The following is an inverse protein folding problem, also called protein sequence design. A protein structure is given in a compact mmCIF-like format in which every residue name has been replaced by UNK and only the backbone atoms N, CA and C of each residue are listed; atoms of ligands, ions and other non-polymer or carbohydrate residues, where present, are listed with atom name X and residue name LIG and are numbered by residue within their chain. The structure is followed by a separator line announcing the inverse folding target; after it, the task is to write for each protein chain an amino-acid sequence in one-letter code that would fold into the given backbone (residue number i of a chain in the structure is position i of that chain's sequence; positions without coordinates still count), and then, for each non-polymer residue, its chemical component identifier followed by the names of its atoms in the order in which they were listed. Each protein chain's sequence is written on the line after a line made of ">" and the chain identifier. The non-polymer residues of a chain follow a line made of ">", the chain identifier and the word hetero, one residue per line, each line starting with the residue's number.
data_IF_442674769074
#
_entry.id   IF_442674769074
#
_cell.length_a   1.000
_cell.length_b   1.000
_cell.length_c   1.000
_cell.angle_alpha   90.00
_cell.angle_beta   90.00
_cell.angle_gamma   90.00
#
_symmetry.space_group_name_H-M   'P 1'
#
loop_
_entity.id
_entity.type
_entity.pdbx_description
1 polymer ?
#
# COMPACT_ATOMS: atom_id res chain seq x y z
N UNK A 1 14.46 -16.58 -8.61
CA UNK A 1 14.73 -17.24 -9.07
C UNK A 1 13.68 -18.10 -9.88
N UNK A 2 14.23 -19.26 -10.45
CA UNK A 2 13.37 -20.66 -11.25
C UNK A 2 13.49 -21.72 -10.13
N UNK A 3 12.32 -22.21 -10.03
CA UNK A 3 11.87 -23.43 -9.60
C UNK A 3 11.08 -24.50 -10.21
N UNK A 4 11.60 -25.40 -10.25
CA UNK A 4 10.98 -26.74 -10.65
C UNK A 4 10.28 -27.54 -9.21
N UNK A 5 8.86 -27.70 -9.44
CA UNK A 5 7.71 -28.02 -8.60
C UNK A 5 6.82 -29.50 -9.13
N UNK A 6 6.71 -29.96 -8.25
CA UNK A 6 6.46 -31.35 -8.48
C UNK A 6 4.64 -30.79 -8.23
N UNK A 7 3.97 -31.88 -9.67
CA UNK A 7 2.65 -31.49 -9.82
C UNK A 7 2.00 -31.38 -9.05
N UNK A 8 2.00 -32.38 -8.05
CA UNK A 8 1.00 -32.71 -7.51
C UNK A 8 1.20 -31.97 -6.02
N UNK A 9 2.20 -30.84 -6.05
CA UNK A 9 2.71 -30.24 -4.87
C UNK A 9 1.09 -29.51 -3.98
N UNK A 10 1.09 -29.97 -2.80
CA UNK A 10 0.00 -29.26 -1.96
C UNK A 10 0.38 -28.53 -1.33
N UNK A 11 1.33 -28.08 -0.62
CA UNK A 11 1.93 -27.19 0.31
C UNK A 11 2.40 -26.02 -0.20
N UNK A 12 2.28 -25.58 -1.72
CA UNK A 12 2.36 -24.10 -2.63
C UNK A 12 1.57 -24.20 -3.18
N UNK A 13 0.84 -22.63 -2.71
CA UNK A 13 -0.64 -22.60 -3.07
C UNK A 13 -0.52 -21.14 -3.64
N UNK A 14 -0.27 -21.11 -5.01
CA UNK A 14 -0.44 -20.03 -5.96
C UNK A 14 -2.01 -19.52 -6.39
N UNK A 15 -2.29 -18.64 -6.42
CA UNK A 15 -3.47 -18.15 -7.08
C UNK A 15 -3.24 -17.60 -8.04
N UNK A 16 -4.63 -17.33 -8.81
CA UNK A 16 -5.17 -16.64 -10.08
C UNK A 16 -5.00 -15.11 -9.64
N UNK A 17 -5.37 -14.21 -10.10
CA UNK A 17 -6.35 -13.09 -10.18
C UNK A 17 -7.81 -12.90 -9.90
N UNK A 18 -8.60 -14.11 -10.07
CA UNK A 18 -9.66 -14.88 -9.50
C UNK A 18 -9.58 -15.38 -8.35
N UNK A 19 -8.40 -15.86 -7.12
CA UNK A 19 -8.73 -16.64 -6.15
C UNK A 19 -8.72 -17.91 -6.43
N UNK A 20 -8.40 -18.52 -7.67
CA UNK A 20 -8.30 -19.95 -7.95
C UNK A 20 -7.29 -20.53 -8.17
N UNK A 21 -7.09 -21.52 -7.52
CA UNK A 21 -6.02 -22.33 -6.97
C UNK A 21 -4.85 -22.62 -8.48
N UNK A 22 -3.75 -22.13 -8.87
CA UNK A 22 -3.29 -22.87 -9.80
C UNK A 22 -2.18 -24.22 -9.84
N UNK A 23 -2.52 -25.06 -10.66
CA UNK A 23 -1.64 -26.40 -10.76
C UNK A 23 -0.65 -26.45 -11.39
N UNK A 24 0.29 -27.05 -10.84
CA UNK A 24 1.56 -26.73 -11.23
C UNK A 24 2.19 -27.62 -12.72
N UNK A 25 1.12 -28.59 -13.61
CA UNK A 25 1.14 -28.76 -14.71
C UNK A 25 1.47 -27.88 -15.93
N UNK A 26 1.96 -26.41 -15.12
CA UNK A 26 1.77 -25.54 -15.82
C UNK A 26 3.35 -24.52 -15.66
N UNK A 27 3.61 -23.59 -16.57
CA UNK A 27 5.07 -22.52 -16.38
C UNK A 27 3.85 -21.49 -15.76
N UNK A 28 4.15 -21.06 -14.65
CA UNK A 28 3.78 -20.08 -13.72
C UNK A 28 4.94 -18.79 -13.43
N UNK A 29 4.54 -17.40 -13.46
CA UNK A 29 5.44 -16.34 -13.30
C UNK A 29 4.43 -15.90 -12.03
N UNK A 30 5.38 -15.40 -11.40
CA UNK A 30 4.53 -14.25 -10.05
C UNK A 30 4.02 -13.31 -10.80
N UNK A 31 3.33 -12.18 -10.39
CA UNK A 31 2.34 -11.36 -10.80
C UNK A 31 4.08 -10.18 -10.46
N UNK A 32 4.72 -10.11 -9.17
CA UNK A 32 5.85 -9.25 -8.64
C UNK A 32 7.19 -9.28 -10.21
N UNK A 33 7.21 -10.70 -10.79
CA UNK A 33 7.97 -10.16 -11.81
C UNK A 33 7.56 -10.36 -13.35
N UNK A 34 6.31 -10.67 -13.48
CA UNK A 34 5.63 -9.99 -14.64
C UNK A 34 5.64 -8.71 -14.98
N UNK A 35 4.62 -8.16 -14.04
CA UNK A 35 5.08 -6.76 -13.88
C UNK A 35 6.86 -5.79 -14.39
N UNK A 36 7.37 -6.55 -13.64
CA UNK A 36 9.04 -6.19 -13.90
C UNK A 36 9.75 -6.12 -14.97
N UNK A 37 8.57 -7.55 -15.69
CA UNK A 37 9.23 -7.19 -17.00
C UNK A 37 8.53 -7.30 -18.26
N UNK A 38 7.49 -6.37 -17.66
CA UNK A 38 6.01 -6.27 -18.58
C UNK A 38 5.51 -7.22 -19.74
N UNK A 39 5.79 -8.25 -18.64
CA UNK A 39 5.02 -9.39 -19.23
C UNK A 39 3.26 -10.28 -18.64
N UNK A 40 2.90 -10.56 -19.50
CA UNK A 40 1.69 -11.39 -19.78
C UNK A 40 1.61 -13.04 -19.92
N UNK A 41 0.55 -13.22 -19.71
CA UNK A 41 0.21 -15.13 -20.11
C UNK A 41 0.18 -14.62 -21.62
N UNK A 42 0.82 -16.08 -21.73
CA UNK A 42 0.95 -16.64 -23.71
C UNK A 42 2.48 -15.53 -24.02
N UNK A 43 3.12 -14.56 -23.36
CA UNK A 43 4.27 -14.35 -23.79
C UNK A 43 5.32 -15.50 -23.81
N UNK A 44 6.19 -15.07 -24.34
CA UNK A 44 7.27 -16.04 -24.91
C UNK A 44 8.80 -15.25 -24.25
N UNK A 45 9.14 -15.90 -23.35
CA UNK A 45 10.40 -15.28 -22.67
C UNK A 45 12.17 -16.07 -22.76
N UNK A 46 13.15 -15.36 -22.60
CA UNK A 46 14.08 -16.52 -22.88
C UNK A 46 14.89 -16.24 -21.70
N UNK A 47 15.08 -17.24 -20.77
CA UNK A 47 15.82 -17.68 -19.56
C UNK A 47 17.16 -17.97 -19.76
N UNK A 48 18.49 -17.43 -18.81
CA UNK A 48 19.64 -17.87 -18.97
C UNK A 48 19.99 -18.20 -17.96
N UNK A 49 21.17 -19.88 -18.03
CA UNK A 49 21.32 -19.89 -16.83
C UNK A 49 23.05 -19.51 -17.03
N UNK A 50 23.08 -18.27 -15.87
CA UNK A 50 24.74 -18.05 -15.88
C UNK A 50 25.69 -19.24 -15.53
N UNK A 51 25.40 -19.84 -15.19
CA UNK A 51 26.47 -20.96 -14.98
C UNK A 51 26.67 -21.76 -15.96
N UNK A 52 25.77 -22.18 -17.05
CA UNK A 52 26.35 -23.11 -17.98
C UNK A 52 25.90 -21.70 -19.57
N UNK A 53 26.51 -20.57 -19.50
CA UNK A 53 25.69 -20.11 -20.20
C UNK A 53 25.01 -20.68 -21.66
N UNK A 54 23.71 -21.08 -21.19
CA UNK A 54 22.71 -21.60 -21.80
C UNK A 54 21.27 -20.89 -21.91
N UNK A 55 20.70 -20.58 -22.78
CA UNK A 55 19.59 -19.76 -23.13
C UNK A 55 18.69 -20.46 -23.47
N UNK A 56 17.18 -20.56 -22.96
CA UNK A 56 16.01 -21.52 -22.85
C UNK A 56 14.48 -20.74 -23.08
N UNK A 57 13.98 -20.74 -23.93
CA UNK A 57 12.65 -20.18 -24.30
C UNK A 57 11.01 -20.80 -23.52
N UNK A 58 11.03 -20.18 -22.86
CA UNK A 58 9.28 -20.79 -22.31
C UNK A 58 8.40 -20.19 -22.40
N UNK A 59 7.23 -20.45 -22.59
CA UNK A 59 5.62 -19.70 -23.12
C UNK A 59 5.58 -19.81 -21.10
N UNK A 60 4.57 -18.33 -21.14
CA UNK A 60 4.35 -18.53 -19.56
C UNK A 60 2.66 -19.18 -19.64
N UNK A 61 2.27 -20.03 -19.11
CA UNK A 61 0.89 -20.49 -19.31
C UNK A 61 0.39 -19.64 -18.52
N UNK A 62 0.76 -19.17 -16.99
CA UNK A 62 -0.20 -18.61 -16.17
C UNK A 62 0.29 -17.75 -15.39
N UNK A 63 -0.49 -16.49 -14.57
CA UNK A 63 0.49 -15.09 -13.92
C UNK A 63 -0.02 -15.60 -12.44
N UNK A 64 0.87 -15.95 -11.37
CA UNK A 64 0.16 -16.02 -10.12
C UNK A 64 -0.17 -14.97 -9.34
N UNK A 65 -0.95 -14.31 -9.09
CA UNK A 65 -1.38 -13.28 -7.88
C UNK A 65 -0.64 -12.89 -6.65
N UNK A 66 0.85 -12.84 -6.86
CA UNK A 66 1.62 -13.37 -5.86
C UNK A 66 3.06 -11.88 -6.19
N UNK A 67 2.63 -11.24 -5.38
CA UNK A 67 3.97 -9.85 -5.00
C UNK A 67 4.86 -10.24 -4.01
N UNK A 68 4.73 -11.16 -3.34
CA UNK A 68 6.08 -11.86 -2.52
C UNK A 68 7.53 -11.91 -2.81
N UNK A 69 7.23 -12.78 -4.10
CA UNK A 69 8.53 -13.05 -4.54
C UNK A 69 8.45 -12.43 -5.78
N UNK A 70 10.47 -12.39 -6.81
CA UNK A 70 9.80 -12.68 -8.28
C UNK A 70 10.11 -13.70 -8.76
N UNK A 71 9.27 -14.66 -8.98
CA UNK A 71 9.60 -16.17 -9.42
C UNK A 71 9.23 -16.86 -10.43
N UNK A 72 9.73 -17.51 -11.20
CA UNK A 72 9.11 -18.43 -11.81
C UNK A 72 8.87 -20.05 -11.39
N UNK A 73 7.56 -20.86 -11.85
CA UNK A 73 7.64 -21.94 -11.39
C UNK A 73 7.44 -22.64 -12.76
N UNK A 74 8.06 -23.81 -12.97
CA UNK A 74 8.25 -25.10 -13.99
C UNK A 74 7.47 -26.24 -13.59
N UNK A 75 7.19 -26.94 -14.16
CA UNK A 75 6.92 -28.53 -13.70
C UNK A 75 8.32 -28.82 -13.56
N UNK A 76 8.55 -30.08 -12.37
CA UNK A 76 9.28 -30.69 -12.10
C UNK A 76 11.00 -31.41 -13.26
N UNK A 77 9.94 -31.94 -14.19
CA UNK A 77 9.80 -33.25 -15.19
C UNK A 77 10.90 -31.85 -15.90
N UNK A 78 10.25 -31.33 -16.37
CA UNK A 78 10.52 -29.90 -17.75
C UNK A 78 11.88 -29.20 -16.89
N UNK A 79 11.65 -29.13 -15.90
CA UNK A 79 12.65 -28.03 -15.17
C UNK A 79 14.21 -28.74 -15.56
N UNK A 80 14.00 -30.30 -15.47
CA UNK A 80 15.06 -30.71 -14.86
C UNK A 80 15.39 -31.37 -16.23
N UNK A 81 14.57 -31.58 -17.11
CA UNK A 81 14.58 -31.63 -18.67
C UNK A 81 16.15 -30.31 -18.95
N UNK A 82 15.14 -29.39 -18.96
CA UNK A 82 15.95 -27.96 -19.07
C UNK A 82 17.35 -28.11 -19.18
N UNK A 83 17.83 -28.31 -17.44
CA UNK A 83 18.81 -27.95 -16.85
C UNK A 83 19.62 -29.06 -17.13
N UNK A 84 19.22 -30.12 -17.80
CA UNK A 84 20.19 -31.31 -17.63
C UNK A 84 20.13 -31.94 -16.56
N UNK A 85 19.14 -32.37 -15.46
CA UNK A 85 19.91 -33.18 -14.36
C UNK A 85 18.77 -34.24 -14.40
N UNK A 86 19.09 -35.81 -13.01
CA UNK A 86 18.41 -36.24 -13.38
C UNK A 86 17.11 -36.45 -13.40
N UNK A 87 16.39 -37.31 -14.34
CA UNK A 87 15.00 -37.24 -13.77
C UNK A 87 14.62 -37.84 -12.29
N UNK A 88 13.56 -37.12 -11.75
CA UNK A 88 13.10 -36.98 -10.34
C UNK A 88 14.05 -36.12 -9.58
N UNK A 89 14.94 -35.80 -9.81
CA UNK A 89 16.10 -34.66 -8.94
C UNK A 89 15.66 -34.02 -8.31
N UNK A 90 15.77 -33.66 -7.17
CA UNK A 90 15.27 -32.50 -5.95
C UNK A 90 15.95 -32.19 -5.60
N UNK A 91 16.22 -30.82 -5.14
CA UNK A 91 17.07 -30.05 -3.23
C UNK A 91 16.38 -30.04 -2.74
N UNK A 92 14.96 -29.82 -2.42
CA UNK A 92 14.48 -29.16 -1.30
C UNK A 92 13.12 -30.10 -1.31
N UNK A 93 12.84 -30.23 -0.14
CA UNK A 93 11.36 -31.00 0.41
C UNK A 93 10.56 -29.95 1.36
N UNK A 94 9.39 -30.05 0.82
CA UNK A 94 8.42 -29.26 1.52
C UNK A 94 7.73 -30.36 2.58
N UNK A 95 7.49 -30.21 3.76
CA UNK A 95 6.83 -31.12 5.11
C UNK A 95 5.78 -30.29 5.54
N UNK A 96 4.68 -30.43 6.41
CA UNK A 96 3.60 -30.22 7.50
C UNK A 96 4.64 -30.89 8.84
N UNK A 97 5.52 -31.66 8.70
CA UNK A 97 5.73 -32.31 10.44
C UNK A 97 7.71 -32.34 9.72
N UNK A 98 8.27 -32.31 10.87
CA UNK A 98 9.59 -32.69 10.88
C UNK A 98 9.83 -34.27 9.93
N UNK A 99 10.64 -34.17 9.30
CA UNK A 99 11.46 -35.48 8.21
C UNK A 99 12.46 -35.73 8.75
N UNK A 100 12.15 -37.10 8.87
CA UNK A 100 13.28 -38.16 9.62
C UNK A 100 14.77 -38.23 8.63
N UNK A 101 15.72 -37.21 8.25
CA UNK A 101 16.17 -37.81 7.18
C UNK A 101 17.65 -37.65 8.04
N UNK A 102 18.53 -38.34 7.36
CA UNK A 102 20.08 -37.79 7.30
C UNK A 102 20.54 -36.72 7.71
N UNK A 103 20.81 -36.06 9.02
CA UNK A 103 21.29 -34.55 9.03
C UNK A 103 23.36 -34.39 7.83
N UNK A 104 23.31 -35.42 7.22
CA UNK A 104 24.43 -35.07 6.71
C UNK A 104 23.87 -34.44 5.22
N UNK A 105 22.80 -34.94 4.77
CA UNK A 105 22.08 -34.86 3.67
C UNK A 105 21.03 -33.10 3.42
N UNK A 106 21.06 -32.40 5.00
CA UNK A 106 20.55 -30.96 5.02
C UNK A 106 21.61 -30.19 4.82
N UNK A 107 21.64 -29.57 4.24
CA UNK A 107 22.09 -28.28 4.19
C UNK A 107 21.53 -26.92 4.81
N UNK A 108 20.01 -26.93 4.92
CA UNK A 108 19.11 -25.70 5.75
C UNK A 108 18.05 -26.52 5.70
N UNK A 109 17.52 -26.29 6.98
CA UNK A 109 15.81 -26.24 7.33
C UNK A 109 15.49 -24.84 7.87
N UNK A 110 14.05 -24.90 7.38
CA UNK A 110 13.39 -23.58 7.47
C UNK A 110 12.48 -23.34 7.56
N UNK A 111 11.62 -23.61 9.28
CA UNK A 111 10.40 -23.42 9.42
C UNK A 111 9.64 -22.22 9.20
N UNK A 112 8.46 -22.34 8.64
CA UNK A 112 7.19 -21.36 8.78
C UNK A 112 7.48 -20.12 10.05
N UNK A 113 7.13 -20.93 10.86
CA UNK A 113 7.62 -20.09 12.10
C UNK A 113 8.47 -19.18 12.02
N UNK A 114 9.77 -19.55 11.71
CA UNK A 114 10.78 -18.95 11.99
C UNK A 114 10.80 -17.79 10.88
N UNK A 115 10.15 -18.10 9.60
CA UNK A 115 9.94 -17.36 8.69
C UNK A 115 8.72 -16.11 9.19
N UNK A 116 7.89 -16.63 9.50
CA UNK A 116 7.22 -15.52 9.66
C UNK A 116 7.56 -15.02 11.02
N UNK A 117 8.29 -14.96 12.25
CA UNK A 117 9.06 -14.32 12.93
C UNK A 117 10.01 -13.18 12.43
N UNK A 118 11.07 -13.75 11.37
CA UNK A 118 11.61 -12.95 10.51
C UNK A 118 11.08 -11.75 9.79
N UNK A 119 10.28 -12.27 9.38
CA UNK A 119 9.13 -11.20 8.59
C UNK A 119 8.50 -10.51 9.59
N UNK A 120 8.21 -10.66 10.77
CA UNK A 120 7.58 -9.53 11.68
C UNK A 120 8.49 -8.34 12.41
N UNK A 121 9.81 -9.50 12.84
CA UNK A 121 10.49 -8.74 13.36
C UNK A 121 11.40 -7.31 12.57
N UNK A 122 11.05 -7.50 10.99
CA UNK A 122 11.29 -6.80 10.00
C UNK A 122 10.56 -5.53 9.58
N UNK A 123 9.21 -5.96 10.23
CA UNK A 123 8.01 -5.17 10.12
C UNK A 123 7.46 -4.37 10.58
N UNK A 124 7.73 -4.92 12.51
CA UNK A 124 6.90 -4.16 13.31
C UNK A 124 7.74 -2.36 13.27
N UNK A 125 9.33 -2.43 13.20
CA UNK A 125 9.72 -1.26 13.62
C UNK A 125 9.28 -0.23 12.14
N UNK A 126 8.97 -0.80 10.97
CA UNK A 126 8.33 0.08 10.17
C UNK A 126 6.73 0.47 10.44
N UNK A 127 6.18 -0.32 11.12
CA UNK A 127 4.64 -0.10 11.57
C UNK A 127 4.70 1.10 12.68
N UNK A 128 6.15 1.08 13.18
CA UNK A 128 6.04 2.14 14.27
C UNK A 128 6.03 3.63 13.94
N UNK A 129 7.57 3.19 12.95
CA UNK A 129 8.05 4.87 11.73
C UNK A 129 6.84 4.77 11.41
N UNK A 130 5.91 4.42 10.80
CA UNK A 130 4.70 4.75 9.48
C UNK A 130 3.76 5.19 10.64
N UNK A 131 3.34 4.88 11.82
CA UNK A 131 2.26 5.34 13.06
C UNK A 131 2.98 6.66 13.46
N UNK A 132 3.81 7.00 13.74
CA UNK A 132 4.77 7.73 14.04
C UNK A 132 4.28 9.16 13.08
N UNK A 133 4.66 9.05 11.77
CA UNK A 133 4.95 9.70 10.55
C UNK A 133 3.16 10.35 10.51
N UNK A 134 2.74 9.26 10.42
CA UNK A 134 0.76 9.28 10.67
C UNK A 134 0.68 10.61 11.44
N UNK A 135 0.96 10.50 12.87
CA UNK A 135 0.51 11.47 13.93
C UNK A 135 0.91 12.98 13.57
N UNK A 136 2.35 12.91 13.21
CA UNK A 136 2.92 14.50 13.02
C UNK A 136 2.37 14.75 11.63
N UNK A 137 1.54 13.98 10.78
CA UNK A 137 0.66 14.41 9.50
C UNK A 137 -0.51 15.23 9.98
N UNK A 138 -1.04 14.09 10.72
CA UNK A 138 -1.84 14.24 11.64
C UNK A 138 -2.09 16.20 12.59
N UNK A 139 -1.30 15.99 12.67
CA UNK A 139 -0.85 17.56 13.84
C UNK A 139 -0.96 18.53 12.87
N UNK A 140 0.31 18.30 11.57
CA UNK A 140 0.57 19.49 10.70
C UNK A 140 -0.67 19.79 10.08
N UNK A 141 -1.53 18.82 9.32
CA UNK A 141 -3.07 18.83 8.92
C UNK A 141 -3.81 19.92 9.55
N UNK A 142 -3.52 19.64 10.77
CA UNK A 142 -4.31 20.10 12.14
C UNK A 142 -4.32 21.81 12.60
N UNK A 143 -2.78 22.14 12.30
CA UNK A 143 -2.73 23.54 12.38
C UNK A 143 -2.64 23.81 10.77
N UNK A 144 -2.18 23.39 9.65
CA UNK A 144 -2.44 24.13 8.38
C UNK A 144 -4.43 24.42 8.12
N UNK A 145 -5.04 23.31 9.07
CA UNK A 145 -6.61 23.84 8.50
C UNK A 145 -6.99 25.11 9.45
N UNK A 146 -6.34 24.72 10.95
CA UNK A 146 -6.38 26.00 11.90
C UNK A 146 -6.37 27.37 11.25
N UNK A 147 -5.05 27.66 10.81
CA UNK A 147 -4.61 28.79 10.14
C UNK A 147 -5.37 29.28 8.93
N UNK A 148 -5.77 28.08 7.86
CA UNK A 148 -6.83 28.53 6.91
C UNK A 148 -7.95 29.24 7.55
N UNK A 149 -8.70 28.37 8.43
CA UNK A 149 -9.54 28.74 8.95
C UNK A 149 -10.04 29.91 10.05
N UNK A 150 -8.48 30.35 10.69
CA UNK A 150 -8.11 32.02 11.05
C UNK A 150 -8.13 32.89 10.24
N UNK A 151 -7.92 32.50 8.95
CA UNK A 151 -7.46 33.56 8.20
C UNK A 151 -9.29 33.39 7.49
N UNK A 152 -9.71 32.81 7.14
CA UNK A 152 -11.39 33.28 6.58
C UNK A 152 -12.38 33.83 7.94
N UNK A 153 -11.73 33.50 8.95
CA UNK A 153 -12.36 34.48 10.48
C UNK A 153 -11.91 35.89 10.21
N UNK A 154 -10.72 36.30 10.42
CA UNK A 154 -10.35 37.74 10.19
C UNK A 154 -10.65 38.13 8.54
N UNK A 155 -10.64 37.66 7.53
CA UNK A 155 -11.09 38.43 6.42
C UNK A 155 -12.71 38.70 6.32
N UNK A 156 -13.54 37.80 7.00
CA UNK A 156 -14.51 38.38 6.96
C UNK A 156 -14.91 38.67 8.80
N UNK A 157 -14.00 39.43 9.18
CA UNK A 157 -14.11 40.24 10.37
C UNK A 157 -15.47 41.21 10.52
N UNK A 158 -15.83 42.19 9.17
CA UNK A 158 -16.54 43.14 8.94
C UNK A 158 -18.03 42.29 8.96
N UNK A 159 -18.27 41.68 7.97
CA UNK A 159 -19.74 40.51 8.19
C UNK A 159 -19.62 40.21 9.42
N UNK A 160 -19.02 39.07 10.05
CA UNK A 160 -19.09 38.75 11.60
C UNK A 160 -19.56 39.94 12.67
N UNK A 161 -18.79 41.32 12.59
CA UNK A 161 -19.75 42.58 13.34
C UNK A 161 -21.11 42.65 12.94
N UNK A 162 -21.05 42.99 11.52
CA UNK A 162 -22.34 43.66 11.14
C UNK A 162 -23.65 42.41 11.55
N UNK A 163 -23.10 40.90 11.60
CA UNK A 163 -24.10 40.00 12.07
C UNK A 163 -24.16 40.32 13.54
N UNK A 164 -23.57 40.49 13.84
CA UNK A 164 -23.24 40.50 15.57
C UNK A 164 -24.59 41.95 15.86
N UNK A 165 -24.48 43.15 15.30
CA UNK A 165 -25.18 43.86 15.33
C UNK A 165 -26.72 43.67 14.77
N UNK A 166 -26.74 43.10 13.66
CA UNK A 166 -28.21 42.27 13.55
C UNK A 166 -28.74 41.70 14.24
N UNK A 167 -28.10 41.01 15.62
CA UNK A 167 -28.72 40.47 16.89
C UNK A 167 -28.38 38.91 16.46
N UNK A 168 -27.69 38.29 15.89
CA UNK A 168 -27.49 36.97 15.41
C UNK A 168 -26.85 36.59 16.51
N UNK A 169 -26.86 35.27 16.80
CA UNK A 169 -26.26 34.62 18.01
C UNK A 169 -25.42 34.21 17.79
N UNK A 170 -24.44 33.97 18.52
CA UNK A 170 -22.64 33.35 17.94
C UNK A 170 -22.74 31.76 17.20
N UNK A 171 -23.65 31.04 17.68
CA UNK A 171 -23.83 30.11 16.90
C UNK A 171 -24.22 29.85 15.64
N UNK A 172 -25.22 30.90 15.25
CA UNK A 172 -25.85 30.95 13.55
C UNK A 172 -24.21 31.67 12.96
N UNK A 173 -23.89 32.46 13.82
CA UNK A 173 -22.70 33.00 13.17
C UNK A 173 -21.61 32.18 12.80
N UNK A 174 -21.04 31.37 13.71
CA UNK A 174 -20.08 29.92 13.96
C UNK A 174 -20.52 29.27 12.66
N UNK A 175 -21.71 28.92 12.91
CA UNK A 175 -22.38 27.69 11.38
C UNK A 175 -21.86 28.62 10.22
N UNK A 176 -22.36 30.02 9.76
CA UNK A 176 -22.29 30.47 8.79
C UNK A 176 -20.73 30.75 8.04
N UNK A 177 -20.03 30.80 9.36
CA UNK A 177 -18.68 31.00 8.58
C UNK A 177 -17.64 29.90 8.56
N UNK A 178 -17.99 29.12 10.25
CA UNK A 178 -16.83 28.08 10.05
C UNK A 178 -17.23 26.75 9.19
N UNK A 179 -18.27 26.96 8.71
CA UNK A 179 -19.00 25.40 7.82
C UNK A 179 -19.06 25.68 6.66
N UNK A 180 -17.97 26.52 5.80
CA UNK A 180 -17.78 27.05 4.45
C UNK A 180 -16.62 26.46 4.31
N UNK A 181 -15.74 26.36 5.12
CA UNK A 181 -14.26 25.49 4.83
C UNK A 181 -14.74 24.09 4.81
N UNK A 182 -15.79 23.23 4.79
CA UNK A 182 -16.39 21.96 4.76
C UNK A 182 -16.51 21.11 3.39
N UNK A 183 -16.58 22.11 2.11
CA UNK A 183 -16.66 21.62 0.81
C UNK A 183 -15.39 21.69 0.34
N UNK A 184 -14.49 22.69 0.04
CA UNK A 184 -13.04 22.61 0.20
C UNK A 184 -12.55 21.21 0.75
N UNK A 185 -12.64 21.27 2.10
CA UNK A 185 -11.90 19.53 3.03
C UNK A 185 -12.48 18.29 1.92
N UNK A 186 -13.76 17.95 1.76
CA UNK A 186 -14.29 17.23 1.27
C UNK A 186 -13.91 17.38 -0.20
N UNK A 187 -14.01 18.08 -0.94
CA UNK A 187 -13.02 17.94 -2.46
C UNK A 187 -11.41 17.73 -2.14
N UNK A 188 -11.06 18.45 -1.47
CA UNK A 188 -9.58 18.20 -1.21
C UNK A 188 -9.01 16.90 -0.89
N UNK A 189 -9.89 16.35 -0.42
CA UNK A 189 -9.62 14.91 -0.06
C UNK A 189 -10.16 13.79 -1.30
N UNK A 190 -11.10 14.20 -2.03
CA UNK A 190 -11.14 13.63 -2.76
C UNK A 190 -10.04 13.61 -3.93
N UNK A 191 -9.80 14.89 -4.20
CA UNK A 191 -8.48 14.98 -5.05
C UNK A 191 -7.47 14.28 -5.06
N UNK A 192 -6.62 14.22 -3.71
CA UNK A 192 -5.82 13.28 -2.54
C UNK A 192 -5.99 12.11 -3.54
N UNK A 193 -6.72 10.90 -3.84
CA UNK A 193 -7.02 10.00 -3.54
C UNK A 193 -6.17 9.71 -5.22
N UNK A 194 -6.28 10.23 -6.44
CA UNK A 194 -5.71 9.90 -7.63
C UNK A 194 -4.52 10.14 -7.49
N UNK A 195 -4.19 11.44 -6.63
CA UNK A 195 -2.63 11.73 -6.44
C UNK A 195 -2.01 10.90 -5.55
N UNK A 196 -2.50 10.39 -4.82
CA UNK A 196 -1.93 9.55 -3.97
C UNK A 196 -1.32 8.15 -4.88
N UNK A 197 -2.15 7.45 -5.13
CA UNK A 197 -2.32 6.48 -6.34
C UNK A 197 -1.06 6.47 -7.68
N UNK A 198 -1.24 8.07 -8.14
CA UNK A 198 -0.04 8.54 -9.22
C UNK A 198 1.45 8.07 -8.65
N UNK A 199 1.38 9.06 -7.52
CA UNK A 199 2.75 9.28 -6.85
C UNK A 199 3.03 8.17 -6.27
N UNK A 200 2.52 6.79 -5.44
CA UNK A 200 2.77 5.63 -4.93
C UNK A 200 3.12 5.05 -6.07
N UNK A 201 2.44 4.87 -7.04
CA UNK A 201 2.68 3.89 -8.25
C UNK A 201 4.12 4.14 -8.73
N UNK A 202 4.24 5.25 -9.04
CA UNK A 202 5.74 5.89 -9.43
C UNK A 202 7.09 5.02 -8.40
N UNK A 203 6.71 6.14 -7.09
CA UNK A 203 7.36 5.38 -6.46
C UNK A 203 7.85 4.42 -6.58
N UNK A 204 6.50 3.05 -6.05
CA UNK A 204 6.90 1.62 -5.85
C UNK A 204 7.24 1.10 -7.19
N UNK A 205 7.33 1.50 -8.31
CA UNK A 205 7.99 1.00 -10.09
C UNK A 205 9.45 1.59 -9.69
N UNK A 206 9.93 2.25 -9.11
CA UNK A 206 11.37 2.76 -8.98
C UNK A 206 11.84 1.96 -7.77
N UNK A 207 11.25 1.72 -6.41
CA UNK A 207 11.51 1.05 -5.58
C UNK A 207 11.72 -0.51 -5.92
N UNK A 208 10.66 -1.28 -6.80
CA UNK A 208 10.51 -2.56 -7.07
C UNK A 208 11.83 -2.96 -7.94
N UNK A 209 12.64 -2.35 -8.38
CA UNK A 209 13.47 -2.11 -9.41
C UNK A 209 14.60 -2.85 -8.82
N UNK A 210 15.04 -2.71 -7.75
CA UNK A 210 15.95 -2.69 -6.35
C UNK A 210 15.64 -3.92 -5.82
N UNK A 211 14.83 -4.37 -4.91
CA UNK A 211 13.78 -5.31 -4.31
C UNK A 211 13.26 -6.53 -4.22
N UNK A 212 13.29 -7.70 -3.94
CA UNK A 212 13.03 -8.96 -4.48
C UNK A 212 11.36 -9.47 -4.33
N UNK A 213 10.68 -7.98 -3.80
CA UNK A 213 9.03 -8.14 -3.98
C UNK A 213 8.54 -7.00 -4.63
N UNK A 214 7.07 -6.89 -4.50
CA UNK A 214 6.51 -5.97 -4.87
C UNK A 214 5.57 -5.76 -3.92
N UNK A 215 4.75 -4.61 -3.84
CA UNK A 215 3.49 -4.28 -3.05
C UNK A 215 2.77 -3.93 -3.84
N UNK A 216 1.62 -4.45 -3.71
CA UNK A 216 0.68 -4.25 -4.56
C UNK A 216 0.07 -2.53 -4.20
N UNK A 217 -0.39 -1.95 -5.14
CA UNK A 217 -1.25 -0.79 -5.32
C UNK A 217 -2.79 -0.62 -5.24
N UNK A 218 -3.25 -1.30 -4.67
CA UNK A 218 -4.56 -1.38 -3.93
C UNK A 218 -4.56 -1.17 -2.66
N UNK A 219 -5.38 0.11 -3.19
CA UNK A 219 -5.98 0.69 -1.16
C UNK A 219 -7.21 0.10 -1.15
N UNK A 220 -7.21 -0.40 0.06
CA UNK A 220 -8.88 -0.86 0.04
C UNK A 220 -9.41 0.29 0.44
N UNK A 221 -11.04 0.53 0.02
CA UNK A 221 -12.24 0.93 0.59
C UNK A 221 -11.95 1.51 1.75
N UNK A 222 -11.80 0.73 2.46
CA UNK A 222 -12.00 0.77 4.32
C UNK A 222 -11.21 1.82 4.66
N UNK A 223 -9.34 1.74 4.21
CA UNK A 223 -8.53 2.76 4.81
C UNK A 223 -8.48 3.88 4.29
N UNK A 224 -9.72 4.17 2.86
CA UNK A 224 -10.04 5.37 2.47
C UNK A 224 -10.86 5.91 3.30
N UNK A 225 -11.91 5.35 3.53
CA UNK A 225 -13.21 5.90 4.36
C UNK A 225 -12.04 5.91 6.00
N UNK A 226 -11.52 5.04 6.82
CA UNK A 226 -10.34 5.69 7.78
C UNK A 226 -9.92 7.26 7.66
N UNK A 227 -9.70 7.29 6.28
CA UNK A 227 -8.03 8.42 6.14
C UNK A 227 -9.39 9.74 5.99
N UNK A 228 -10.68 9.41 5.46
CA UNK A 228 -11.75 10.53 5.31
C UNK A 228 -11.85 10.87 7.03
N UNK A 229 -12.20 10.15 7.29
CA UNK A 229 -12.71 10.16 8.82
C UNK A 229 -11.82 11.02 9.71
N UNK A 230 -10.10 10.83 9.71
CA UNK A 230 -9.80 11.48 10.16
C UNK A 230 -9.38 12.99 9.63
N UNK A 231 -9.01 13.28 8.62
CA UNK A 231 -9.58 14.31 7.89
C UNK A 231 -10.46 15.38 8.49
N UNK A 232 -12.03 14.40 8.31
CA UNK A 232 -12.93 15.60 9.06
C UNK A 232 -12.93 15.80 10.36
N UNK A 233 -12.52 14.82 11.05
CA UNK A 233 -12.53 15.10 12.13
C UNK A 233 -11.12 15.85 12.81
N UNK A 234 -10.00 16.08 12.35
CA UNK A 234 -9.15 17.32 11.90
C UNK A 234 -9.69 18.79 12.14
N UNK A 235 -10.60 18.35 10.80
CA UNK A 235 -11.22 20.09 10.44
C UNK A 235 -12.34 20.26 11.76
N UNK A 236 -13.18 19.58 11.87
CA UNK A 236 -14.19 19.56 13.29
C UNK A 236 -13.49 20.21 14.24
N UNK A 237 -12.16 19.72 14.61
CA UNK A 237 -11.35 19.94 16.07
C UNK A 237 -10.84 21.32 15.77
N UNK A 238 -10.19 21.60 14.97
CA UNK A 238 -9.61 22.68 13.51
C UNK A 238 -11.12 23.83 14.15
N UNK A 239 -12.12 23.43 13.38
CA UNK A 239 -13.71 24.41 13.96
C UNK A 239 -13.77 24.80 15.26
N UNK A 240 -13.40 23.94 16.06
CA UNK A 240 -13.89 24.39 17.35
C UNK A 240 -12.52 25.16 18.25
N UNK A 241 -11.49 24.74 17.89
CA UNK A 241 -10.25 25.64 18.46
C UNK A 241 -10.72 27.33 17.77
N UNK A 242 -11.28 27.39 16.46
CA UNK A 242 -11.45 28.52 15.36
C UNK A 242 -12.59 29.29 16.16
N UNK A 243 -13.58 28.49 17.15
CA UNK A 243 -14.82 29.49 17.35
C UNK A 243 -14.05 30.68 18.68
N UNK A 244 -12.90 30.19 19.59
CA UNK A 244 -12.85 31.38 20.36
C UNK A 244 -11.94 32.87 19.48
N UNK A 245 -11.77 32.40 18.36
CA UNK A 245 -10.76 33.46 17.36
C UNK A 245 -12.77 34.42 17.18
N UNK A 246 -13.29 34.05 16.76
CA UNK A 246 -15.09 34.73 16.60
C UNK A 246 -15.24 35.42 17.76
N UNK A 247 -15.52 34.65 18.88
CA UNK A 247 -16.07 36.01 19.94
C UNK A 247 -15.13 36.43 20.35
N UNK A 248 -14.01 36.84 20.30
CA UNK A 248 -13.12 37.90 20.69
C UNK A 248 -13.29 39.00 19.07
N UNK A 249 -13.92 39.13 18.68
CA UNK A 249 -14.60 40.14 16.76
C UNK A 249 -15.45 41.10 18.15
N UNK A 250 -15.09 42.39 18.27
CA UNK A 250 -16.15 43.47 18.88
C UNK A 250 -16.96 44.08 17.77
N UNK A 251 -18.04 44.39 18.09
CA UNK A 251 -19.19 44.73 17.18
C UNK A 251 -18.69 46.63 16.56
N UNK A 252 -17.91 46.90 17.53
CA UNK A 252 -16.60 48.06 17.05
C UNK A 252 -16.03 47.86 15.69
N UNK A 253 -15.24 46.98 15.68
CA UNK A 253 -14.55 46.46 14.58
C UNK A 253 -15.29 46.89 13.29
N UNK A 254 -16.45 46.71 13.19
CA UNK A 254 -17.17 47.29 11.66
C UNK A 254 -16.99 49.02 11.49
N UNK A 255 -16.80 49.49 12.58
CA UNK A 255 -16.44 51.18 12.22
C UNK A 255 -15.38 51.56 11.96
N UNK A 256 -14.47 50.59 12.45
CA UNK A 256 -13.15 51.18 11.96
C UNK A 256 -12.91 50.91 10.12
N UNK A 257 -13.64 50.28 9.85
CA UNK A 257 -13.19 49.67 8.36
C UNK A 257 -13.71 50.60 7.03
N UNK A 258 -14.48 51.69 7.84
CA UNK A 258 -14.49 52.52 6.48
C UNK A 258 -13.80 53.66 7.27
#
# INVERSE_FOLDING_TARGET
>A
PIYGIEKDAQLINLKDSKGEKIQFNKIIITKALAEKLNIDKGDRIKIYNTYKDKGFFINIDEVADNYAAKSIYIPLDEFNTMMNYEKNSYIGLYSKEKLDIDENLIFKVESKKEIEEAFKSMTEPMKYSLTIMAVFATIIALIVIYVITSIIVEENKGNISMLKILGYKEQEINSLILNTGKIPVIIGYLFSIPILKISMGQLMKKVAKDINFSIPMNIPLKYTIIGFAIIYLTYEISKILSKKKILTISMVDFMKTE
#
